data_IF_246094139934
#
_entry.id   IF_246094139934
#
_cell.length_a   1.000
_cell.length_b   1.000
_cell.length_c   1.000
_cell.angle_alpha   90.00
_cell.angle_beta   90.00
_cell.angle_gamma   90.00
#
_symmetry.space_group_name_H-M   'P 1'
#
loop_
_entity.id
_entity.type
_entity.pdbx_description
1 polymer ?
#
# COMPACT_ATOMS: atom_id res chain seq x y z
N UNK A 1 -47.00 -1.65 -2.66
CA UNK A 1 -45.66 -1.25 -1.42
C UNK A 1 -44.79 -0.69 -1.77
N UNK A 2 -44.89 0.79 -1.65
CA UNK A 2 -43.71 1.94 -2.17
C UNK A 2 -42.51 1.19 -0.74
N UNK A 3 -41.17 1.22 -1.43
CA UNK A 3 -39.94 1.58 -0.73
C UNK A 3 -38.92 2.28 -2.16
N UNK A 4 -39.30 3.43 -1.84
CA UNK A 4 -38.17 4.26 -2.44
C UNK A 4 -37.61 4.24 -1.11
N UNK A 5 -35.92 3.67 -1.64
CA UNK A 5 -34.84 4.56 -0.56
C UNK A 5 -34.34 5.53 -1.31
N UNK A 6 -35.06 6.39 -0.16
CA UNK A 6 -33.89 7.95 -0.06
C UNK A 6 -32.75 7.78 0.51
N UNK A 7 -32.02 7.52 -0.65
CA UNK A 7 -30.36 7.15 -0.30
C UNK A 7 -29.89 8.65 0.12
N UNK A 8 -29.39 8.62 1.75
CA UNK A 8 -28.35 9.48 2.48
C UNK A 8 -27.88 9.93 1.83
N UNK A 9 -28.11 11.15 0.84
CA UNK A 9 -26.87 12.33 0.27
C UNK A 9 -25.72 12.49 1.20
N UNK A 10 -24.69 11.62 1.88
CA UNK A 10 -24.00 12.33 2.46
C UNK A 10 -23.51 13.80 2.18
N UNK A 11 -23.42 14.77 3.17
CA UNK A 11 -23.23 16.25 2.98
C UNK A 11 -21.81 16.20 2.59
N UNK A 12 -21.19 15.40 3.04
CA UNK A 12 -19.49 15.20 2.96
C UNK A 12 -19.25 14.53 2.04
N UNK A 13 -18.36 14.01 0.70
CA UNK A 13 -17.86 13.28 0.16
C UNK A 13 -16.47 13.04 0.13
N UNK A 14 -15.97 11.78 0.38
CA UNK A 14 -14.29 11.51 1.18
C UNK A 14 -14.52 10.68 0.27
N UNK A 15 -12.99 10.83 -1.00
CA UNK A 15 -12.97 10.10 -2.23
C UNK A 15 -11.27 9.59 -1.91
N UNK A 16 -11.57 8.30 -1.51
CA UNK A 16 -9.88 7.52 -1.62
C UNK A 16 -9.76 6.61 -3.11
N UNK A 17 -8.09 6.32 -3.55
CA UNK A 17 -8.36 5.28 -4.64
C UNK A 17 -8.64 4.15 -4.03
N UNK A 18 -9.72 3.41 -4.60
CA UNK A 18 -10.15 1.99 -4.25
C UNK A 18 -9.53 0.85 -4.40
N UNK A 19 -8.40 0.98 -4.59
CA UNK A 19 -7.40 -0.03 -4.81
C UNK A 19 -5.98 -0.01 -3.93
N UNK A 20 -5.51 -1.17 -3.59
CA UNK A 20 -4.10 -1.41 -2.73
C UNK A 20 -3.06 -0.31 -3.52
N UNK A 21 -2.61 0.78 -2.66
CA UNK A 21 -1.59 1.50 -3.40
C UNK A 21 -0.07 0.28 -2.74
N UNK A 22 0.56 0.47 -4.08
CA UNK A 22 1.52 -0.03 -3.72
C UNK A 22 2.65 1.26 -3.48
N UNK A 23 3.97 1.13 -3.32
CA UNK A 23 5.15 2.08 -2.50
C UNK A 23 6.13 0.93 -2.56
N UNK A 24 7.02 1.41 -3.24
CA UNK A 24 8.62 0.83 -2.94
C UNK A 24 9.50 1.22 -1.93
N UNK A 25 10.55 0.65 -1.18
CA UNK A 25 10.69 0.47 -0.08
C UNK A 25 11.91 1.74 -0.30
N UNK A 26 11.81 2.35 0.58
CA UNK A 26 12.91 3.40 0.84
C UNK A 26 12.62 4.66 0.23
N UNK A 27 11.59 4.32 -0.46
CA UNK A 27 10.99 5.75 -1.52
C UNK A 27 9.76 6.77 -0.91
N UNK A 28 9.50 7.81 -1.05
CA UNK A 28 8.10 8.79 -0.35
C UNK A 28 6.89 7.85 -0.98
N UNK A 29 5.79 7.66 -0.13
CA UNK A 29 4.62 7.35 -0.83
C UNK A 29 3.28 8.25 -0.37
N UNK A 30 2.44 8.90 -1.62
CA UNK A 30 1.89 9.66 -1.39
C UNK A 30 0.17 8.94 -1.47
N UNK A 31 -0.44 9.31 -0.16
CA UNK A 31 -1.71 8.51 -0.74
C UNK A 31 -2.37 10.07 -0.61
N UNK A 32 -3.05 10.01 -2.00
CA UNK A 32 -4.12 10.76 -2.71
C UNK A 32 -5.96 10.87 -1.78
N UNK A 33 -6.03 11.89 -1.13
CA UNK A 33 -7.31 12.28 -0.44
C UNK A 33 -8.24 13.43 -0.91
N UNK A 34 -9.32 12.96 -1.60
CA UNK A 34 -10.31 14.20 -2.10
C UNK A 34 -11.24 14.53 -1.16
N UNK A 35 -11.97 15.45 -0.71
CA UNK A 35 -13.08 15.45 -0.07
C UNK A 35 -13.72 17.03 -0.71
N UNK A 36 -14.55 16.95 -0.05
CA UNK A 36 -15.87 18.04 -0.40
C UNK A 36 -16.97 17.90 0.25
N UNK A 37 -17.60 19.50 0.01
CA UNK A 37 -18.41 19.45 1.35
C UNK A 37 -20.15 20.22 0.76
N UNK A 38 -21.18 20.72 0.91
CA UNK A 38 -21.70 21.59 0.00
C UNK A 38 -22.44 22.49 1.52
N UNK A 39 -21.66 22.64 2.18
CA UNK A 39 -21.99 23.74 3.82
C UNK A 39 -20.53 24.76 3.89
N UNK A 40 -21.23 26.05 4.27
CA UNK A 40 -20.12 27.17 4.96
C UNK A 40 -19.46 26.14 6.65
N UNK A 41 -18.02 25.71 5.89
CA UNK A 41 -17.00 25.03 7.17
C UNK A 41 -16.42 26.62 7.68
N UNK A 42 -16.53 26.65 9.33
CA UNK A 42 -16.07 27.09 10.05
C UNK A 42 -14.49 26.39 10.03
N UNK A 43 -14.73 25.05 10.48
CA UNK A 43 -13.20 24.70 10.84
C UNK A 43 -13.10 23.20 9.96
N UNK A 44 -12.13 22.63 9.55
CA UNK A 44 -11.98 21.23 9.04
C UNK A 44 -10.93 20.77 9.79
N UNK A 45 -11.30 19.33 10.46
CA UNK A 45 -10.35 18.63 11.36
C UNK A 45 -10.14 17.41 10.17
N UNK A 46 -8.97 17.15 10.20
CA UNK A 46 -8.71 15.69 9.20
C UNK A 46 -7.73 14.89 10.52
N UNK A 47 -7.61 13.99 10.29
CA UNK A 47 -6.95 13.14 11.14
C UNK A 47 -6.68 11.72 10.75
N UNK A 48 -5.68 11.38 10.47
CA UNK A 48 -5.08 9.79 10.22
C UNK A 48 -4.16 8.81 11.09
N UNK A 49 -5.26 7.88 10.96
CA UNK A 49 -4.86 6.92 11.86
C UNK A 49 -4.10 5.51 11.24
N UNK A 50 -3.12 4.20 11.63
CA UNK A 50 -2.72 3.61 11.47
C UNK A 50 -3.47 2.27 11.32
N UNK A 51 -3.63 0.92 10.71
CA UNK A 51 -4.22 -0.32 11.56
C UNK A 51 -3.80 -0.91 10.91
N UNK A 52 -2.52 -2.37 11.68
CA UNK A 52 -2.56 -3.53 10.56
C UNK A 52 -3.38 -4.19 11.04
N UNK A 53 -3.40 -5.32 10.25
CA UNK A 53 -4.27 -6.89 10.69
C UNK A 53 -4.55 -6.95 11.79
N UNK A 54 -5.51 -7.63 12.95
CA UNK A 54 -5.99 -7.70 13.92
C UNK A 54 -4.82 -6.80 14.96
N UNK A 55 -4.99 -5.86 14.88
CA UNK A 55 -4.60 -4.36 16.08
C UNK A 55 -4.99 -3.49 15.70
N UNK A 56 -5.21 -2.96 17.12
CA UNK A 56 -6.44 -1.42 17.10
C UNK A 56 -5.62 -0.26 16.39
N UNK A 57 -6.18 0.74 15.96
CA UNK A 57 -5.92 1.55 15.29
C UNK A 57 -5.08 2.59 15.80
N UNK A 58 -3.79 3.08 15.60
CA UNK A 58 -2.62 3.96 16.16
C UNK A 58 -2.91 5.62 15.74
N UNK A 59 -3.18 6.17 16.52
CA UNK A 59 -2.76 8.21 15.85
C UNK A 59 -1.51 8.23 15.34
N UNK A 60 -1.79 8.78 14.00
CA UNK A 60 -0.27 9.09 13.23
C UNK A 60 -0.27 10.31 13.65
N UNK A 61 -0.96 11.20 13.05
CA UNK A 61 -1.56 12.85 13.22
C UNK A 61 -2.62 13.38 12.80
N UNK A 62 -3.14 14.45 13.39
CA UNK A 62 -4.45 15.35 12.68
C UNK A 62 -3.76 16.63 12.74
N UNK A 63 -4.87 17.66 11.97
CA UNK A 63 -5.08 18.83 12.05
C UNK A 63 -6.00 19.79 12.49
N UNK A 64 -5.33 20.31 13.18
CA UNK A 64 -6.73 21.26 14.02
C UNK A 64 -6.70 23.12 13.68
N UNK A 65 -7.63 23.80 13.32
CA UNK A 65 -7.55 25.39 12.66
C UNK A 65 -6.01 24.87 11.64
N UNK A 66 -6.16 24.22 10.99
CA UNK A 66 -4.90 24.04 9.97
C UNK A 66 -3.28 23.78 10.60
N UNK A 67 -3.03 23.35 11.29
CA UNK A 67 -2.26 23.35 12.73
C UNK A 67 -1.85 21.72 12.55
N UNK A 68 -1.04 21.38 12.56
CA UNK A 68 -1.18 19.55 12.55
C UNK A 68 -0.20 19.49 13.50
N UNK A 69 -1.27 18.95 14.17
CA UNK A 69 -0.62 17.76 15.24
C UNK A 69 -0.07 16.10 14.95
N UNK A 70 1.33 15.99 15.44
CA UNK A 70 1.46 14.89 15.31
C UNK A 70 1.65 14.05 16.43
N UNK A 71 1.42 12.88 16.42
CA UNK A 71 1.96 11.99 17.15
C UNK A 71 3.43 12.01 17.66
N UNK A 72 3.70 12.22 18.63
CA UNK A 72 5.26 12.17 18.86
C UNK A 72 6.21 11.50 18.30
N UNK A 73 5.66 9.99 18.29
CA UNK A 73 6.12 8.77 18.35
C UNK A 73 6.62 8.72 16.14
N UNK A 74 5.45 9.42 15.83
CA UNK A 74 6.07 9.65 14.33
C UNK A 74 5.87 11.05 13.35
N UNK A 75 6.53 11.98 14.33
CA UNK A 75 6.63 13.16 13.93
C UNK A 75 7.55 13.49 12.18
N UNK A 76 8.54 12.61 12.45
CA UNK A 76 9.07 12.81 10.97
C UNK A 76 9.07 11.99 9.73
N UNK A 77 7.93 11.17 10.27
CA UNK A 77 7.97 10.31 9.08
C UNK A 77 6.25 10.63 8.11
N UNK A 78 5.61 11.16 8.49
CA UNK A 78 4.58 11.84 8.41
C UNK A 78 4.14 13.06 7.86
N UNK A 79 3.80 13.34 6.83
CA UNK A 79 3.68 15.04 6.28
C UNK A 79 1.84 14.89 5.86
N UNK A 80 1.33 16.60 6.53
CA UNK A 80 -0.11 16.55 6.13
C UNK A 80 0.20 18.06 5.76
N UNK A 81 -0.38 18.52 5.03
CA UNK A 81 -0.41 19.80 4.50
C UNK A 81 -1.96 20.67 4.84
N UNK A 82 -2.92 20.52 5.68
CA UNK A 82 -4.04 21.36 5.71
C UNK A 82 -4.10 22.36 4.23
N UNK A 83 -5.44 22.62 4.12
CA UNK A 83 -6.43 22.31 4.22
C UNK A 83 -6.79 20.33 3.31
N UNK A 84 -5.24 20.09 2.60
CA UNK A 84 -4.85 18.94 1.71
C UNK A 84 -5.50 17.74 3.07
N UNK A 85 -6.27 16.75 2.64
CA UNK A 85 -6.26 15.70 3.44
C UNK A 85 -5.36 14.33 3.18
N UNK A 86 -4.82 14.91 1.97
CA UNK A 86 -3.73 13.68 1.69
C UNK A 86 -2.71 13.39 2.37
N UNK A 87 -1.85 12.49 2.76
CA UNK A 87 -0.75 11.78 3.27
C UNK A 87 -0.06 11.39 2.36
N UNK A 88 1.70 11.85 2.83
CA UNK A 88 2.87 11.45 2.42
C UNK A 88 3.73 10.95 3.68
N UNK A 89 3.84 9.91 3.57
CA UNK A 89 4.51 8.82 4.08
C UNK A 89 5.98 8.75 3.59
N UNK A 90 7.84 9.65 4.48
CA UNK A 90 8.83 9.31 3.88
C UNK A 90 9.62 9.14 5.02
N UNK A 91 10.76 8.20 4.80
CA UNK A 91 10.76 6.99 3.67
C UNK A 91 9.38 6.32 4.25
N UNK A 92 9.33 5.05 3.26
CA UNK A 92 8.64 4.10 3.04
C UNK A 92 9.10 2.72 3.63
N UNK A 93 8.63 1.53 4.56
CA UNK A 93 9.54 0.78 5.76
C UNK A 93 8.61 -0.36 5.12
N UNK A 94 8.85 -1.37 5.24
CA UNK A 94 8.12 -2.84 4.89
C UNK A 94 6.96 -2.72 6.29
N UNK A 95 7.48 -2.34 7.31
CA UNK A 95 6.88 -2.33 8.82
C UNK A 95 5.37 -0.73 8.66
N UNK A 96 5.41 -0.58 7.74
CA UNK A 96 3.98 0.83 7.21
C UNK A 96 3.48 -0.10 6.61
N UNK A 97 3.39 -1.52 5.88
CA UNK A 97 2.17 -1.78 5.15
C UNK A 97 0.91 -2.21 6.25
N UNK A 98 -0.11 -1.40 5.44
CA UNK A 98 -1.31 -1.93 6.34
C UNK A 98 -2.64 -0.99 6.39
N UNK A 99 -3.40 -0.24 6.84
CA UNK A 99 -4.70 0.25 6.36
C UNK A 99 -4.14 1.54 7.00
N UNK A 100 -4.45 2.40 6.16
CA UNK A 100 -3.98 3.99 6.60
C UNK A 100 -5.92 4.61 6.71
N UNK A 101 -6.11 5.14 7.62
CA UNK A 101 -7.83 5.68 7.89
C UNK A 101 -7.55 6.96 7.89
N UNK A 102 -8.40 7.19 7.16
CA UNK A 102 -8.49 9.41 7.26
C UNK A 102 -9.99 9.36 7.60
N UNK A 103 -9.91 10.43 8.57
CA UNK A 103 -11.05 11.09 9.11
C UNK A 103 -11.17 12.40 8.71
N UNK A 104 -12.06 13.22 7.73
CA UNK A 104 -12.74 14.35 7.92
C UNK A 104 -13.70 14.68 8.58
N UNK A 105 -13.50 15.63 9.54
CA UNK A 105 -14.60 16.80 10.48
C UNK A 105 -14.72 17.81 9.57
N UNK A 106 -16.01 18.41 9.62
CA UNK A 106 -16.10 19.69 8.98
C UNK A 106 -17.53 20.61 10.22
N UNK A 107 -16.91 21.21 10.72
CA UNK A 107 -17.98 22.04 11.74
C UNK A 107 -18.18 23.16 10.63
N UNK A 108 -19.87 23.28 10.67
CA UNK A 108 -20.34 24.41 10.47
C UNK A 108 -21.64 24.59 11.25
N UNK A 109 -22.89 24.76 10.76
CA UNK A 109 -24.12 24.80 11.55
C UNK A 109 -24.11 23.65 12.09
N UNK A 110 -23.37 22.58 11.39
CA UNK A 110 -23.77 20.83 12.63
C UNK A 110 -22.15 20.43 12.41
N UNK A 111 -22.14 19.75 12.77
CA UNK A 111 -20.61 18.74 12.69
C UNK A 111 -20.96 17.36 11.71
N UNK A 112 -20.39 17.10 10.21
CA UNK A 112 -20.36 16.80 9.77
C UNK A 112 -18.98 15.61 9.35
N UNK A 113 -19.29 14.40 9.30
CA UNK A 113 -18.30 13.29 9.39
C UNK A 113 -17.78 12.23 8.14
N UNK A 114 -16.67 12.32 7.93
CA UNK A 114 -16.61 10.83 6.37
C UNK A 114 -15.41 10.94 7.14
N UNK A 115 -15.21 9.08 7.07
CA UNK A 115 -14.22 8.31 6.97
C UNK A 115 -13.98 7.33 6.03
N UNK A 116 -12.84 7.09 5.24
CA UNK A 116 -12.35 5.92 4.53
C UNK A 116 -10.95 5.14 5.06
N UNK A 117 -10.49 4.34 4.37
CA UNK A 117 -9.63 3.51 4.67
C UNK A 117 -8.93 3.18 3.22
N UNK A 118 -7.61 3.13 3.16
CA UNK A 118 -6.48 3.11 2.40
C UNK A 118 -5.91 1.85 2.53
N UNK A 119 -5.50 0.74 1.72
CA UNK A 119 -4.64 -0.30 1.98
C UNK A 119 -3.48 0.00 1.06
N UNK A 120 -2.40 -0.19 2.32
CA UNK A 120 -0.87 0.14 1.27
C UNK A 120 -0.04 -1.24 1.32
N UNK A 121 0.61 -1.32 0.33
CA UNK A 121 1.41 -2.28 0.50
C UNK A 121 3.02 -2.11 0.11
N UNK A 122 3.76 -2.55 0.60
CA UNK A 122 5.34 -1.79 0.47
C UNK A 122 6.28 -3.10 -0.12
N UNK A 123 6.60 -2.40 -1.54
CA UNK A 123 7.43 -3.25 -2.53
C UNK A 123 8.51 -3.27 -2.22
N UNK A 124 9.46 -4.59 -1.87
CA UNK A 124 11.18 -4.43 -2.08
C UNK A 124 11.41 -4.68 -3.35
N UNK A 125 12.59 -3.89 -4.31
CA UNK A 125 13.00 -4.43 -5.25
C UNK A 125 13.79 -5.79 -5.23
N UNK A 126 13.18 -7.17 -6.31
CA UNK A 126 13.62 -7.88 -6.27
C UNK A 126 15.25 -7.78 -6.66
N UNK A 127 16.54 -8.76 -5.89
CA UNK A 127 17.64 -8.50 -6.42
C UNK A 127 17.94 -9.40 -7.56
N UNK A 128 19.26 -9.25 -7.88
CA UNK A 128 19.03 -10.07 -8.81
C UNK A 128 19.39 -11.25 -8.45
N UNK A 129 18.61 -12.56 -9.39
CA UNK A 129 18.70 -13.74 -9.57
C UNK A 129 19.99 -14.39 -9.30
N UNK A 130 20.25 -15.19 -8.60
CA UNK A 130 20.58 -16.39 -8.80
C UNK A 130 21.26 -17.73 -8.86
N UNK A 131 21.50 -18.39 -10.26
CA UNK A 131 21.43 -19.68 -10.60
C UNK A 131 22.28 -20.42 -10.34
N UNK A 132 22.01 -21.93 -9.42
CA UNK A 132 22.95 -22.37 -9.11
C UNK A 132 22.90 -23.59 -10.54
N UNK A 133 23.76 -24.62 -10.11
CA UNK A 133 23.60 -26.07 -11.15
C UNK A 133 23.88 -26.81 -10.29
N UNK A 134 23.14 -28.07 -10.23
CA UNK A 134 23.80 -29.49 -9.90
C UNK A 134 23.12 -30.59 -10.82
N UNK A 135 24.36 -31.31 -11.10
CA UNK A 135 25.79 -31.21 -10.35
C UNK A 135 26.71 -29.80 -10.79
N UNK A 136 27.22 -29.41 -10.02
CA UNK A 136 28.08 -28.04 -9.82
C UNK A 136 29.34 -27.96 -11.07
N UNK A 137 29.47 -29.42 -11.63
CA UNK A 137 30.26 -29.42 -12.69
C UNK A 137 29.47 -28.74 -14.07
N UNK A 138 28.08 -28.30 -14.06
CA UNK A 138 27.06 -28.01 -15.39
C UNK A 138 26.90 -28.87 -16.32
N UNK A 139 27.37 -30.10 -15.81
CA UNK A 139 28.11 -31.63 -17.01
C UNK A 139 27.07 -32.76 -16.65
N UNK A 140 26.50 -33.58 -16.72
CA UNK A 140 25.81 -34.69 -17.04
C UNK A 140 26.28 -35.49 -18.28
N UNK A 141 26.32 -36.75 -18.16
CA UNK A 141 26.69 -38.19 -18.92
C UNK A 141 25.42 -38.11 -19.61
N UNK A 142 25.15 -38.26 -21.13
CA UNK A 142 24.35 -38.24 -22.29
C UNK A 142 22.65 -38.86 -21.21
N UNK A 143 22.93 -39.83 -20.11
CA UNK A 143 21.45 -39.98 -19.22
C UNK A 143 20.99 -39.11 -17.75
N UNK A 144 21.88 -38.02 -17.79
CA UNK A 144 22.01 -37.51 -16.58
C UNK A 144 20.78 -36.61 -16.53
N UNK A 145 20.35 -36.05 -15.51
CA UNK A 145 19.45 -35.35 -15.31
C UNK A 145 20.61 -33.67 -14.23
N UNK A 146 19.81 -32.54 -14.96
CA UNK A 146 21.13 -31.50 -14.36
C UNK A 146 19.90 -30.54 -13.52
N UNK A 147 19.95 -30.15 -12.70
CA UNK A 147 18.93 -28.94 -11.68
C UNK A 147 19.63 -27.87 -11.45
N UNK A 148 18.41 -26.74 -12.04
CA UNK A 148 19.16 -25.44 -11.99
C UNK A 148 18.13 -24.63 -10.66
N UNK A 149 18.82 -24.22 -10.09
CA UNK A 149 18.08 -23.60 -8.63
C UNK A 149 18.06 -21.62 -8.75
N UNK A 150 17.45 -21.44 -9.06
CA UNK A 150 17.19 -20.17 -8.58
C UNK A 150 17.06 -19.41 -7.46
N UNK A 151 17.72 -18.52 -6.88
CA UNK A 151 17.46 -17.83 -5.45
C UNK A 151 17.51 -16.66 -5.62
N UNK A 152 17.26 -15.56 -5.28
CA UNK A 152 16.78 -14.22 -4.44
C UNK A 152 17.12 -13.48 -3.20
N UNK A 153 18.65 -13.11 -3.24
CA UNK A 153 18.40 -12.66 -1.76
C UNK A 153 17.53 -11.39 -0.86
N UNK A 154 17.08 -10.69 -1.70
CA UNK A 154 15.44 -9.60 -1.37
C UNK A 154 14.90 -9.38 -2.38
N UNK A 155 13.48 -9.45 -1.99
CA UNK A 155 12.40 -8.68 -2.68
C UNK A 155 10.91 -9.59 -1.90
N UNK A 156 9.85 -8.61 -2.93
CA UNK A 156 8.29 -8.94 -2.04
C UNK A 156 7.32 -9.70 -3.07
N UNK A 157 6.68 -10.56 -3.61
CA UNK A 157 5.77 -10.93 -4.45
C UNK A 157 6.78 -11.30 -5.63
N UNK A 158 7.83 -12.18 -5.33
CA UNK A 158 8.90 -12.98 -5.84
C UNK A 158 7.94 -13.77 -7.10
N UNK A 159 8.39 -13.65 -8.58
CA UNK A 159 7.48 -15.17 -9.16
C UNK A 159 8.80 -15.20 -9.94
N UNK A 160 9.03 -16.93 -10.09
CA UNK A 160 10.28 -17.30 -10.75
C UNK A 160 9.56 -17.86 -12.39
N UNK A 161 10.44 -17.35 -13.12
CA UNK A 161 10.67 -17.98 -14.76
C UNK A 161 11.37 -18.35 -15.14
N UNK A 162 11.50 -19.95 -15.53
CA UNK A 162 12.55 -19.87 -16.70
C UNK A 162 12.71 -19.61 -18.27
N UNK A 163 13.68 -19.23 -18.80
CA UNK A 163 13.59 -19.31 -20.56
C UNK A 163 14.59 -19.67 -21.00
N UNK A 164 14.68 -20.00 -22.20
CA UNK A 164 15.76 -20.66 -23.32
C UNK A 164 15.64 -19.94 -24.52
N UNK A 165 16.70 -18.81 -24.85
CA UNK A 165 16.72 -18.20 -25.75
C UNK A 165 15.73 -17.34 -26.07
N UNK A 166 15.20 -16.77 -25.29
CA UNK A 166 13.88 -15.58 -25.00
C UNK A 166 12.62 -16.39 -25.36
N UNK A 167 12.51 -17.76 -24.99
CA UNK A 167 11.21 -18.14 -25.02
C UNK A 167 11.09 -18.89 -23.37
N UNK A 168 9.83 -19.00 -22.78
CA UNK A 168 9.18 -19.17 -21.53
C UNK A 168 9.79 -20.91 -21.37
N UNK A 169 10.39 -21.45 -20.95
CA UNK A 169 9.79 -23.05 -20.93
C UNK A 169 8.60 -23.56 -20.02
N UNK A 170 8.30 -24.56 -20.84
CA UNK A 170 6.93 -25.37 -19.88
C UNK A 170 7.19 -26.68 -19.65
N UNK A 171 6.41 -27.57 -18.56
CA UNK A 171 6.46 -28.55 -17.92
C UNK A 171 6.71 -29.54 -19.50
N UNK A 172 7.23 -30.61 -19.38
CA UNK A 172 7.18 -31.29 -20.65
C UNK A 172 8.30 -32.54 -20.62
N UNK A 173 8.50 -33.49 -21.50
CA UNK A 173 9.52 -34.60 -20.83
C UNK A 173 10.74 -33.93 -20.92
N UNK A 174 11.07 -32.58 -21.30
CA UNK A 174 12.57 -32.37 -21.23
C UNK A 174 12.77 -31.49 -19.76
N UNK A 175 11.96 -31.10 -19.28
CA UNK A 175 11.69 -30.11 -18.60
C UNK A 175 10.73 -30.38 -17.31
N UNK A 176 11.41 -30.24 -15.83
CA UNK A 176 10.30 -30.42 -14.75
C UNK A 176 10.27 -28.87 -14.03
N UNK A 177 9.32 -28.74 -13.44
CA UNK A 177 9.73 -27.62 -12.42
C UNK A 177 9.26 -27.37 -10.90
N UNK A 178 9.82 -26.96 -10.35
CA UNK A 178 9.42 -27.52 -8.42
C UNK A 178 9.18 -26.37 -7.72
#
# INVERSE_FOLDING_TARGET
LFLFYAGVCSALKLTVPPHTIHGIEGQPLHLTVNYNFNTTASEVQIIWLFERPQTNPKYLLGSVNQTVVPDLEYQHKFTLIPPNASLMINPLHISDEGNYIVKVNVRGNGTIAASQKIQVAVDVPVTKPIVHTEPSSGVVEYVGNMTLKCTVGKGTRVVYQWMKNGKRLHAGPNYTFS
#
